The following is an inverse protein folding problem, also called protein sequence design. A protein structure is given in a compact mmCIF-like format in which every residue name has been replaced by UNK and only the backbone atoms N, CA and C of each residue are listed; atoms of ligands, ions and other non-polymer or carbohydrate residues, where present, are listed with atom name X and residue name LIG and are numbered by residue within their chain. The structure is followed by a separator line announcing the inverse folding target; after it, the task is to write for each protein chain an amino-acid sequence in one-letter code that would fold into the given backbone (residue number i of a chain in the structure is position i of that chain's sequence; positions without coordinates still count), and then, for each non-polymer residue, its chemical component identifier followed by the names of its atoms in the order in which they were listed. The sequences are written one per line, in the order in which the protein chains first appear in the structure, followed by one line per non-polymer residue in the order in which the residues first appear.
data_IF_163027313672
#
_entry.id   IF_163027313672
#
_cell.length_a   1.000
_cell.length_b   1.000
_cell.length_c   1.000
_cell.angle_alpha   90.00
_cell.angle_beta   90.00
_cell.angle_gamma   90.00
#
_symmetry.space_group_name_H-M   'P 1'
#
loop_
_entity.id
_entity.type
_entity.pdbx_description
1 polymer ?
#
# COMPACT_ATOMS: atom_id res chain seq x y z
N UNK A 1 -2.41 -25.39 31.29
CA UNK A 1 -1.68 -25.57 30.43
C UNK A 1 -3.08 -26.13 29.65
N UNK A 2 -2.39 -25.89 28.20
CA UNK A 2 -3.18 -26.41 26.73
C UNK A 2 -2.95 -28.16 26.92
N UNK A 3 -4.09 -29.06 26.44
CA UNK A 3 -3.98 -30.06 26.39
C UNK A 3 -3.63 -30.53 25.08
N UNK A 4 -2.74 -30.97 24.56
CA UNK A 4 -1.81 -31.13 23.08
C UNK A 4 -3.13 -32.53 22.27
N UNK A 5 -3.99 -32.66 23.21
CA UNK A 5 -5.01 -33.92 22.20
C UNK A 5 -6.49 -33.03 22.04
N UNK A 6 -6.64 -31.83 22.22
CA UNK A 6 -7.62 -30.88 22.15
C UNK A 6 -7.14 -29.76 20.97
N UNK A 7 -5.78 -30.00 20.60
CA UNK A 7 -5.93 -28.40 19.57
C UNK A 7 -5.63 -29.22 18.36
N UNK A 8 -6.19 -28.37 17.46
CA UNK A 8 -6.99 -29.16 16.28
C UNK A 8 -5.82 -27.64 15.35
N UNK A 9 -5.70 -28.10 13.80
CA UNK A 9 -5.46 -27.12 13.08
C UNK A 9 -6.11 -26.13 13.14
N UNK A 10 -7.15 -25.65 12.86
CA UNK A 10 -8.33 -25.03 12.96
C UNK A 10 -8.37 -24.30 14.37
N UNK A 11 -7.81 -24.82 15.83
CA UNK A 11 -7.85 -23.98 16.85
C UNK A 11 -6.81 -23.40 16.82
N UNK A 12 -5.44 -23.80 16.36
CA UNK A 12 -4.40 -23.35 16.31
C UNK A 12 -4.11 -22.05 15.14
N UNK A 13 -4.86 -21.87 13.72
CA UNK A 13 -5.03 -21.08 13.07
C UNK A 13 -5.83 -19.45 14.36
N UNK A 14 -6.76 -20.18 14.79
CA UNK A 14 -8.00 -19.17 15.17
C UNK A 14 -7.09 -18.46 16.45
N UNK A 15 -5.85 -19.12 17.12
CA UNK A 15 -5.27 -18.82 18.62
C UNK A 15 -4.21 -17.69 18.18
N UNK A 16 -3.78 -17.81 17.00
CA UNK A 16 -2.20 -17.60 16.34
C UNK A 16 -2.55 -16.28 15.53
N UNK A 17 -3.71 -16.18 14.49
CA UNK A 17 -3.98 -15.36 13.34
C UNK A 17 -4.65 -14.49 13.61
N UNK A 18 -4.83 -13.64 13.06
CA UNK A 18 -3.78 -12.21 12.28
C UNK A 18 -2.08 -12.06 13.54
N UNK A 19 -0.85 -12.40 12.76
CA UNK A 19 0.43 -12.78 13.57
C UNK A 19 0.19 -11.43 14.77
N UNK A 20 -0.41 -10.09 14.83
CA UNK A 20 -0.27 -9.12 15.06
C UNK A 20 -1.13 -9.26 16.33
N UNK A 21 -2.62 -10.22 15.83
CA UNK A 21 -3.61 -8.96 16.38
C UNK A 21 -4.20 -8.26 16.50
N UNK A 22 -4.79 -7.46 17.54
CA UNK A 22 -5.15 -6.27 17.70
C UNK A 22 -4.20 -4.78 18.10
N UNK A 23 -2.88 -5.40 17.75
CA UNK A 23 -2.05 -4.64 18.74
C UNK A 23 -1.83 -2.93 17.58
N UNK A 24 -1.84 -3.39 16.04
CA UNK A 24 -1.99 -2.20 15.95
C UNK A 24 -3.12 -1.54 15.63
N UNK A 25 -4.49 -1.88 15.50
CA UNK A 25 -5.86 -1.67 15.58
C UNK A 25 -5.51 -0.27 16.80
N UNK A 26 -5.24 -0.66 17.82
CA UNK A 26 -5.39 0.25 19.37
C UNK A 26 -4.30 0.82 19.41
N UNK A 27 -3.28 0.58 18.71
CA UNK A 27 -2.61 1.82 18.44
C UNK A 27 -2.90 2.94 17.57
N UNK A 28 -3.35 2.30 16.31
CA UNK A 28 -3.92 3.69 15.39
C UNK A 28 -4.80 4.30 16.48
N UNK A 29 -6.00 3.80 17.04
CA UNK A 29 -7.06 4.44 17.35
C UNK A 29 -6.46 5.34 18.65
N UNK A 30 -5.80 4.71 19.42
CA UNK A 30 -4.89 5.54 20.70
C UNK A 30 -4.37 6.85 20.17
N UNK A 31 -3.96 6.78 18.93
CA UNK A 31 -2.80 7.58 18.40
C UNK A 31 -3.52 9.31 18.18
N UNK A 32 -2.84 10.20 18.89
CA UNK A 32 -3.24 11.39 19.20
C UNK A 32 -2.48 12.22 18.11
N UNK A 33 -2.85 12.85 16.74
CA UNK A 33 -1.93 13.58 15.83
C UNK A 33 -1.81 14.79 15.95
N UNK A 34 -0.59 15.23 16.52
CA UNK A 34 -0.34 16.89 16.68
C UNK A 34 -0.44 17.61 15.80
N UNK A 35 -1.14 19.09 16.11
CA UNK A 35 -1.33 19.80 15.27
C UNK A 35 -0.47 20.05 14.15
N UNK A 36 -0.78 20.46 12.91
CA UNK A 36 0.63 20.41 11.68
C UNK A 36 1.22 19.50 11.70
N UNK A 37 0.78 17.85 12.11
CA UNK A 37 1.13 16.89 11.74
C UNK A 37 0.33 15.92 10.45
N UNK A 38 0.53 15.12 10.16
CA UNK A 38 -0.23 13.66 9.77
C UNK A 38 0.98 12.35 10.08
N UNK A 39 0.20 11.50 10.63
CA UNK A 39 0.73 10.27 10.57
C UNK A 39 0.28 9.21 9.72
N UNK A 40 0.99 8.43 9.14
CA UNK A 40 0.85 6.93 8.93
C UNK A 40 1.39 5.74 9.09
N UNK A 41 0.94 4.84 8.68
CA UNK A 41 1.28 2.87 9.03
C UNK A 41 1.36 2.32 7.82
N UNK A 42 2.16 1.37 7.60
CA UNK A 42 2.58 0.63 6.33
C UNK A 42 1.65 -0.47 6.95
N UNK A 43 1.03 -1.34 6.13
CA UNK A 43 0.10 -2.52 6.42
C UNK A 43 0.38 -3.27 6.04
N UNK A 44 1.70 -3.23 5.10
CA UNK A 44 2.16 -4.84 3.88
C UNK A 44 1.33 -3.68 2.54
N UNK A 45 2.52 -4.27 1.43
CA UNK A 45 2.09 -4.35 -0.01
C UNK A 45 2.13 -2.78 -0.34
N UNK A 46 1.04 -1.98 -1.01
CA UNK A 46 1.05 -0.21 -0.80
C UNK A 46 -0.23 -0.24 0.28
N UNK A 47 -0.48 -1.10 0.98
CA UNK A 47 -1.59 -0.43 2.33
C UNK A 47 -1.21 0.43 3.56
N UNK A 48 -1.40 1.58 3.36
CA UNK A 48 -1.34 2.64 4.07
C UNK A 48 -2.91 3.33 4.85
N UNK A 49 -1.94 3.42 6.35
CA UNK A 49 -3.42 4.22 7.03
C UNK A 49 -2.51 5.38 7.06
N UNK A 50 -3.84 6.82 7.14
CA UNK A 50 -3.33 7.83 7.40
C UNK A 50 -4.61 8.76 8.39
N UNK A 51 -3.77 9.14 9.04
CA UNK A 51 -4.62 9.74 10.15
C UNK A 51 -4.30 11.36 10.71
N UNK A 52 -5.26 12.20 10.22
CA UNK A 52 -5.14 13.94 10.78
C UNK A 52 -5.39 14.21 12.14
N UNK A 53 -5.15 15.31 12.62
CA UNK A 53 -5.55 16.12 14.01
C UNK A 53 -6.57 16.20 14.12
N UNK A 54 -7.48 16.66 12.95
CA UNK A 54 -8.86 16.59 13.13
C UNK A 54 -10.33 14.87 13.51
N UNK A 55 -8.44 14.06 13.46
CA UNK A 55 -9.27 12.46 13.63
C UNK A 55 -10.19 12.19 12.20
N UNK A 56 -9.35 12.30 11.13
CA UNK A 56 -9.54 12.15 9.46
C UNK A 56 -8.77 10.51 9.67
N UNK A 57 -9.13 9.38 9.22
CA UNK A 57 -9.10 7.97 8.80
C UNK A 57 -9.15 7.80 7.67
N UNK A 58 -8.50 7.88 6.94
CA UNK A 58 -8.14 6.88 5.77
C UNK A 58 -7.44 5.79 5.40
N UNK A 59 -7.78 4.63 5.20
CA UNK A 59 -6.94 3.48 4.68
C UNK A 59 -7.08 3.21 3.40
N UNK A 60 -5.58 3.50 2.65
CA UNK A 60 -5.53 3.28 1.19
C UNK A 60 -5.22 1.64 0.81
N UNK A 61 -5.67 0.94 -0.30
CA UNK A 61 -5.09 -0.37 -0.48
C UNK A 61 -4.58 -1.27 0.33
N UNK A 62 -5.61 -1.38 1.60
CA UNK A 62 -5.41 -2.76 2.70
C UNK A 62 -5.70 -3.58 1.81
N UNK A 63 -4.79 -4.97 2.00
CA UNK A 63 -4.82 -6.27 1.13
C UNK A 63 -4.76 -7.09 2.77
N UNK A 64 -5.90 -7.84 2.44
CA UNK A 64 -5.62 -9.15 3.79
C UNK A 64 -5.74 -10.03 3.29
N UNK A 65 -5.32 -10.27 2.12
CA UNK A 65 -5.41 -11.69 1.30
C UNK A 65 -3.91 -12.68 1.74
N UNK A 66 -3.65 -13.41 0.62
CA UNK A 66 -2.24 -13.61 0.20
C UNK A 66 -2.00 -14.82 -0.63
N UNK A 67 -0.73 -14.49 -1.19
CA UNK A 67 -0.59 -15.67 -2.94
C UNK A 67 -0.80 -16.51 -2.91
N UNK A 68 -0.01 -17.62 -3.37
CA UNK A 68 -0.29 -18.35 -4.02
C UNK A 68 -0.45 -19.79 -2.50
N UNK A 69 -0.81 -20.50 -2.36
CA UNK A 69 -1.04 -21.59 -1.59
C UNK A 69 -0.86 -23.50 -2.22
N UNK A 70 -0.96 -23.73 -3.03
CA UNK A 70 -0.72 -24.43 -3.70
C UNK A 70 0.25 -24.55 -4.67
N UNK A 71 1.29 -25.54 -5.51
CA UNK A 71 1.53 -26.21 -6.50
C UNK A 71 0.80 -26.68 -6.98
N UNK A 72 -0.60 -26.90 -6.80
CA UNK A 72 -1.36 -28.42 -7.51
C UNK A 72 -1.80 -27.47 -8.68
N UNK A 73 -2.09 -26.13 -9.16
CA UNK A 73 -2.53 -25.61 -10.14
C UNK A 73 -0.97 -25.24 -10.64
N UNK A 74 -1.13 -25.87 -11.55
CA UNK A 74 0.22 -25.56 -13.27
C UNK A 74 0.69 -24.80 -13.35
N UNK A 75 -0.73 -23.98 -14.27
CA UNK A 75 -0.76 -23.11 -15.44
C UNK A 75 -1.37 -21.72 -14.50
N UNK A 76 -1.16 -20.76 -15.16
CA UNK A 76 -1.57 -19.18 -15.04
C UNK A 76 -3.16 -19.33 -15.65
N UNK A 77 -3.90 -18.29 -15.07
CA UNK A 77 -5.31 -18.39 -15.92
C UNK A 77 -5.31 -17.61 -17.54
N UNK A 78 -5.40 -17.81 -18.43
CA UNK A 78 -5.90 -16.80 -19.39
C UNK A 78 -6.45 -15.40 -19.39
N UNK A 79 -5.79 -14.50 -20.05
CA UNK A 79 -5.93 -13.45 -19.72
C UNK A 79 -4.95 -12.83 -18.37
N UNK A 80 -4.55 -13.42 -17.71
CA UNK A 80 -3.65 -13.20 -16.70
C UNK A 80 -2.44 -12.16 -17.50
N UNK A 81 -2.09 -10.82 -16.41
CA UNK A 81 -1.51 -9.90 -16.71
C UNK A 81 -0.08 -10.44 -16.94
N UNK A 82 0.33 -10.87 -16.23
CA UNK A 82 2.21 -11.54 -16.76
C UNK A 82 1.74 -12.74 -18.09
N UNK A 83 1.07 -13.34 -17.98
CA UNK A 83 0.92 -14.03 -19.27
C UNK A 83 0.83 -13.21 -20.91
N UNK A 84 -0.44 -12.13 -20.24
CA UNK A 84 -0.15 -11.17 -21.85
C UNK A 84 0.70 -10.48 -21.99
N UNK A 85 2.02 -9.92 -20.60
CA UNK A 85 3.02 -9.15 -20.97
C UNK A 85 4.07 -10.02 -21.18
N UNK A 86 4.40 -11.44 -20.83
CA UNK A 86 5.51 -12.30 -21.55
C UNK A 86 5.60 -13.76 -21.80
N UNK A 87 3.80 -13.66 -22.47
CA UNK A 87 3.62 -15.45 -22.93
C UNK A 87 3.70 -16.00 -21.88
N UNK A 88 4.14 -16.22 -20.47
CA UNK A 88 4.31 -16.92 -19.79
C UNK A 88 3.05 -17.83 -19.41
N UNK A 89 3.08 -19.28 -19.21
CA UNK A 89 1.78 -20.33 -18.60
C UNK A 89 1.94 -20.81 -17.46
N UNK A 90 3.30 -21.08 -16.78
CA UNK A 90 3.37 -21.32 -15.88
C UNK A 90 3.23 -20.69 -14.36
N UNK A 91 3.06 -21.41 -13.51
CA UNK A 91 2.07 -20.76 -12.39
C UNK A 91 3.33 -19.83 -12.11
N UNK A 92 3.04 -18.52 -11.22
CA UNK A 92 3.85 -17.53 -10.64
C UNK A 92 4.11 -17.61 -9.50
N UNK A 93 5.19 -18.20 -8.98
CA UNK A 93 5.81 -18.42 -7.36
C UNK A 93 5.39 -17.31 -6.50
N UNK A 94 4.54 -16.60 -6.55
CA UNK A 94 3.89 -15.13 -5.47
C UNK A 94 3.94 -15.69 -4.43
N UNK A 95 4.16 -15.85 -3.28
CA UNK A 95 3.99 -16.19 -2.01
C UNK A 95 4.16 -15.07 -0.93
N UNK A 96 3.51 -14.47 -0.23
CA UNK A 96 3.56 -13.47 0.71
C UNK A 96 4.11 -13.99 1.61
N UNK A 97 5.31 -12.53 1.94
CA UNK A 97 6.46 -13.60 3.12
C UNK A 97 6.11 -12.32 4.21
N UNK A 98 4.87 -11.15 3.98
CA UNK A 98 5.13 -10.57 5.27
C UNK A 98 4.15 -10.82 6.24
N UNK A 99 3.80 -11.05 7.20
CA UNK A 99 2.86 -10.85 8.91
C UNK A 99 1.73 -9.94 8.23
N UNK A 100 0.08 -10.44 8.89
CA UNK A 100 -0.95 -9.40 8.59
C UNK A 100 -0.47 -8.78 9.86
N UNK A 101 0.28 -7.29 9.74
CA UNK A 101 0.19 -6.46 11.13
C UNK A 101 -1.32 -5.91 11.73
N UNK A 102 -1.84 -5.48 10.89
CA UNK A 102 -3.80 -5.22 11.09
C UNK A 102 -4.82 -6.16 10.67
N UNK A 103 -5.66 -6.51 11.84
CA UNK A 103 -6.86 -7.05 11.74
C UNK A 103 -7.80 -6.05 10.95
N UNK A 104 -8.38 -6.21 9.85
CA UNK A 104 -9.28 -5.37 9.44
C UNK A 104 -10.66 -5.76 9.92
N UNK A 105 -11.13 -6.69 10.96
CA UNK A 105 -12.39 -7.08 11.62
C UNK A 105 -12.46 -6.19 12.84
N UNK A 106 -11.10 -5.60 13.27
CA UNK A 106 -11.31 -5.04 14.62
C UNK A 106 -10.95 -3.59 14.25
N UNK A 107 -10.66 -2.98 12.53
CA UNK A 107 -11.38 -1.60 12.88
C UNK A 107 -12.37 -0.88 13.21
N UNK A 108 -12.30 0.19 14.00
CA UNK A 108 -13.76 0.83 14.52
C UNK A 108 -13.98 1.79 13.95
N UNK A 109 -13.23 2.86 13.66
CA UNK A 109 -12.79 4.40 13.13
C UNK A 109 -12.11 4.28 12.26
N UNK A 110 -12.63 4.78 11.18
CA UNK A 110 -12.46 4.51 10.05
C UNK A 110 -13.27 5.28 8.84
N UNK A 111 -12.69 6.26 7.83
CA UNK A 111 -13.79 7.59 7.12
C UNK A 111 -14.02 7.02 5.81
N UNK A 112 -13.23 6.62 5.07
CA UNK A 112 -12.68 6.24 3.75
C UNK A 112 -11.91 4.99 3.54
N UNK A 113 -11.80 4.06 2.82
CA UNK A 113 -11.88 2.68 1.89
C UNK A 113 -10.93 3.49 0.55
N UNK A 114 -9.69 3.81 0.39
CA UNK A 114 -9.46 3.87 -1.12
C UNK A 114 -8.85 3.05 -1.85
N UNK A 115 -9.24 2.72 -3.07
CA UNK A 115 -8.07 1.99 -3.69
C UNK A 115 -7.86 2.46 -4.74
N UNK A 116 -6.37 2.14 -5.31
CA UNK A 116 -5.49 2.73 -6.09
C UNK A 116 -6.58 1.58 -7.63
N UNK A 117 -6.11 0.61 -8.09
CA UNK A 117 -6.58 0.13 -8.85
C UNK A 117 -6.85 -1.71 -8.98
N UNK A 118 -7.50 -1.89 -9.30
CA UNK A 118 -8.25 -3.07 -9.44
C UNK A 118 -7.54 -4.44 -9.17
N UNK A 119 -6.08 -4.48 -8.95
CA UNK A 119 -5.36 -5.62 -9.20
C UNK A 119 -5.58 -6.51 -7.45
N UNK A 120 -5.35 -7.65 -7.43
CA UNK A 120 -5.98 -8.23 -6.56
C UNK A 120 -5.21 -8.33 -4.89
N UNK A 121 -4.10 -7.22 -5.22
CA UNK A 121 -3.06 -6.77 -3.62
C UNK A 121 -3.87 -5.69 -3.56
N UNK A 122 -4.36 -5.03 -3.96
CA UNK A 122 -4.98 -3.58 -3.68
C UNK A 122 -6.37 -3.45 -3.74
N UNK A 123 -7.29 -4.55 -3.98
CA UNK A 123 -8.96 -4.36 -3.64
C UNK A 123 -9.08 -6.04 -2.80
N UNK A 124 -9.43 -5.92 -1.61
CA UNK A 124 -9.54 -7.20 -0.53
C UNK A 124 -11.25 -7.32 -0.50
N UNK A 125 -12.04 -8.52 -0.78
CA UNK A 125 -13.08 -8.33 -0.30
C UNK A 125 -13.30 -8.91 1.54
N UNK A 126 -12.05 -9.22 1.91
CA UNK A 126 -12.06 -9.57 3.60
C UNK A 126 -11.93 -7.88 4.12
N UNK A 127 -11.36 -7.14 3.85
CA UNK A 127 -11.24 -6.14 4.13
C UNK A 127 -12.77 -5.09 4.15
N UNK A 128 -12.82 -5.07 2.88
CA UNK A 128 -14.40 -4.93 2.41
C UNK A 128 -15.94 -5.35 3.18
N UNK A 129 -15.63 -6.75 3.58
CA UNK A 129 -16.40 -7.31 4.66
C UNK A 129 -16.32 -7.17 5.78
N UNK A 130 -15.27 -6.64 6.17
CA UNK A 130 -15.32 -6.56 8.11
C UNK A 130 -15.52 -4.89 8.22
N UNK A 131 -15.91 -3.94 7.26
CA UNK A 131 -16.44 -2.50 6.70
C UNK A 131 -17.80 -2.53 6.68
N UNK A 132 -18.10 -3.67 6.03
CA UNK A 132 -19.61 -3.64 5.66
C UNK A 132 -20.29 -3.93 6.43
N UNK A 133 -20.13 -5.25 7.41
CA UNK A 133 -20.67 -5.82 8.66
C UNK A 133 -20.31 -5.65 9.68
N UNK A 134 -19.36 -4.07 9.80
CA UNK A 134 -19.42 -3.53 11.47
C UNK A 134 -20.30 -2.67 11.11
N UNK A 135 -21.47 -2.44 12.15
CA UNK A 135 -22.57 -1.29 12.43
C UNK A 135 -21.61 -0.06 12.44
N UNK A 136 -20.33 -0.19 13.32
CA UNK A 136 -19.73 1.05 13.98
C UNK A 136 -19.45 1.72 12.40
N UNK A 137 -19.13 1.70 11.12
CA UNK A 137 -18.53 1.59 9.97
C UNK A 137 -19.55 1.84 8.91
N UNK A 138 -21.34 1.76 9.09
CA UNK A 138 -22.30 1.83 8.08
C UNK A 138 -21.78 3.60 7.22
N UNK A 139 -21.20 4.40 8.27
CA UNK A 139 -21.00 5.62 6.82
C UNK A 139 -19.88 5.62 6.34
N UNK A 140 -18.91 4.41 6.47
CA UNK A 140 -17.71 4.57 5.37
C UNK A 140 -17.71 4.29 4.14
N UNK A 141 -17.44 5.03 2.88
CA UNK A 141 -17.10 5.44 1.66
C UNK A 141 -15.98 4.33 1.39
N UNK A 142 -16.04 3.26 0.08
CA UNK A 142 -15.43 3.14 -0.81
C UNK A 142 -15.15 4.10 -1.69
N UNK A 143 -13.36 4.24 -1.87
CA UNK A 143 -13.54 4.98 -2.82
C UNK A 143 -12.48 4.89 -3.88
N UNK A 144 -12.65 4.59 -5.51
CA UNK A 144 -11.54 3.94 -6.30
C UNK A 144 -12.14 4.66 -7.89
N UNK A 145 -11.19 4.09 -9.04
CA UNK A 145 -11.45 4.05 -10.00
C UNK A 145 -12.50 3.20 -10.70
N UNK A 146 -13.23 3.48 -11.30
CA UNK A 146 -14.25 2.74 -12.12
C UNK A 146 -14.55 1.15 -12.01
N UNK A 147 -13.31 0.70 -12.25
CA UNK A 147 -13.71 -0.80 -12.52
C UNK A 147 -13.43 -1.67 -11.02
N UNK A 148 -12.73 -0.98 -9.58
CA UNK A 148 -12.67 -1.20 -8.47
C UNK A 148 -14.80 -0.89 -7.80
N UNK A 149 -15.10 0.01 -8.48
CA UNK A 149 -16.33 0.01 -8.00
C UNK A 149 -17.15 -0.81 -8.65
N UNK A 150 -16.88 -1.56 -10.05
CA UNK A 150 -17.54 -2.47 -10.22
C UNK A 150 -17.39 -3.64 -9.75
N UNK A 151 -16.13 -4.04 -8.70
CA UNK A 151 -15.13 -5.51 -7.77
C UNK A 151 -16.69 -4.89 -6.72
N UNK A 152 -16.48 -3.94 -6.27
CA UNK A 152 -17.40 -3.94 -4.93
C UNK A 152 -18.42 -4.25 -4.97
N UNK A 153 -19.28 -3.31 -6.22
CA UNK A 153 -21.06 -3.60 -6.45
C UNK A 153 -21.14 -5.55 -6.50
N UNK A 154 -20.10 -5.85 -7.23
CA UNK A 154 -20.45 -7.60 -7.60
C UNK A 154 -19.90 -8.18 -5.96
N UNK A 155 -19.73 -7.64 -5.17
CA UNK A 155 -19.23 -8.45 -3.77
C UNK A 155 -20.60 -7.90 -2.48
N UNK A 156 -21.54 -7.16 -3.28
CA UNK A 156 -22.47 -6.69 -2.55
C UNK A 156 -22.22 -5.28 -1.87
N UNK A 157 -21.12 -4.12 -1.93
CA UNK A 157 -21.35 -3.72 -1.02
C UNK A 157 -22.41 -1.99 -1.83
N UNK A 158 -23.19 -1.81 -1.10
CA UNK A 158 -24.46 -0.45 -1.61
C UNK A 158 -23.64 0.20 -2.57
N UNK A 159 -24.53 0.75 -3.42
CA UNK A 159 -24.15 2.10 -4.51
C UNK A 159 -23.78 3.43 -3.79
N UNK A 160 -24.54 3.54 -3.33
CA UNK A 160 -24.69 4.59 -2.23
C UNK A 160 -23.33 4.61 -1.21
N UNK A 161 -22.47 3.86 -0.97
CA UNK A 161 -21.31 3.69 -0.44
C UNK A 161 -20.32 3.97 -1.67
N UNK A 162 -20.36 3.72 -2.72
CA UNK A 162 -18.64 3.60 -3.33
C UNK A 162 -19.23 4.89 -4.04
N UNK A 163 -17.96 5.76 -4.68
CA UNK A 163 -17.89 6.93 -4.77
C UNK A 163 -16.27 6.08 -6.41
N UNK A 164 -17.02 6.54 -7.39
CA UNK A 164 -16.24 6.25 -8.30
C UNK A 164 -14.89 7.43 -8.93
N UNK A 165 -14.26 7.91 -8.43
CA UNK A 165 -13.07 8.85 -9.27
C UNK A 165 -12.81 8.65 -10.67
N UNK A 166 -11.88 9.67 -11.03
CA UNK A 166 -11.12 9.89 -12.09
C UNK A 166 -10.01 10.66 -12.15
N UNK A 167 -8.81 11.22 -12.57
CA UNK A 167 -8.00 12.14 -12.60
C UNK A 167 -8.28 13.49 -12.71
N UNK A 168 -8.40 14.79 -11.63
CA UNK A 168 -8.83 15.60 -11.78
C UNK A 168 -10.09 15.65 -10.47
N UNK A 169 -10.61 14.57 -10.28
CA UNK A 169 -11.57 14.75 -8.79
C UNK A 169 -10.61 14.42 -7.45
N UNK A 170 -11.83 15.76 -7.10
CA UNK A 170 -11.21 16.14 -5.25
C UNK A 170 -12.22 15.52 -4.62
N UNK A 171 -12.18 14.53 -2.95
CA UNK A 171 -13.09 14.92 -1.95
C UNK A 171 -12.40 15.32 -0.71
N UNK A 172 -13.60 16.32 -0.13
CA UNK A 172 -12.89 16.91 1.18
C UNK A 172 -13.29 15.95 2.18
N UNK A 173 -12.46 15.44 3.15
CA UNK A 173 -12.82 14.65 4.58
C UNK A 173 -11.98 15.84 5.52
N UNK A 174 -12.84 16.29 6.53
CA UNK A 174 -12.74 16.81 7.92
C UNK A 174 -11.41 17.54 8.05
N UNK A 175 -10.35 17.55 7.64
CA UNK A 175 -9.13 18.48 7.71
C UNK A 175 -7.87 18.22 6.56
N UNK A 176 -8.93 17.20 5.62
CA UNK A 176 -7.80 15.86 4.51
C UNK A 176 -8.85 17.01 3.36
N UNK A 177 -7.94 16.68 2.31
CA UNK A 177 -8.33 16.83 1.22
C UNK A 177 -7.76 15.59 -0.05
N UNK A 178 -8.24 14.92 -0.61
CA UNK A 178 -7.93 14.25 -1.69
C UNK A 178 -8.05 13.80 -2.57
N UNK A 179 -6.99 14.03 -4.19
CA UNK A 179 -7.31 14.42 -5.31
C UNK A 179 -6.93 12.72 -5.72
N UNK A 180 -7.59 12.59 -7.01
CA UNK A 180 -7.19 11.42 -7.36
C UNK A 180 -6.51 12.45 -8.83
N UNK A 181 -5.01 11.62 -9.23
CA UNK A 181 -4.39 11.97 -10.62
C UNK A 181 -4.57 11.23 -11.40
N UNK A 182 -3.74 10.63 -12.18
CA UNK A 182 -3.58 10.06 -13.39
C UNK A 182 -2.25 9.14 -12.85
N UNK A 183 -2.61 8.10 -12.99
CA UNK A 183 -2.08 6.74 -12.66
C UNK A 183 -0.77 6.05 -14.00
N UNK A 184 0.00 5.39 -13.80
CA UNK A 184 0.80 4.79 -14.65
C UNK A 184 1.41 3.71 -14.46
N UNK A 185 0.63 2.83 -13.67
CA UNK A 185 0.13 1.44 -13.94
C UNK A 185 0.39 0.65 -15.24
N UNK A 186 1.16 0.73 -16.19
CA UNK A 186 1.23 0.05 -17.05
C UNK A 186 0.99 -1.52 -17.33
N UNK A 187 0.63 -2.14 -16.14
CA UNK A 187 0.39 -3.56 -16.05
C UNK A 187 -0.74 -3.35 -16.03
N UNK A 188 -2.02 -2.33 -15.37
CA UNK A 188 -3.53 -2.61 -15.47
C UNK A 188 -3.69 -2.40 -16.84
N UNK A 189 -3.12 -1.15 -17.85
CA UNK A 189 -3.34 -1.58 -19.21
C UNK A 189 -3.59 -2.78 -19.96
N UNK A 190 -2.77 -4.09 -19.50
CA UNK A 190 -2.82 -5.54 -20.20
C UNK A 190 -3.41 -6.28 -19.43
N UNK A 191 -4.32 -5.94 -18.08
CA UNK A 191 -5.19 -6.69 -17.28
C UNK A 191 -6.50 -6.30 -17.87
N UNK A 192 -6.88 -7.56 -18.04
CA UNK A 192 -8.30 -7.32 -18.25
C UNK A 192 -9.57 -7.39 -16.90
N UNK A 193 -10.51 -6.42 -17.34
CA UNK A 193 -11.13 -6.08 -18.90
C UNK A 193 -10.30 -5.08 -19.15
N UNK A 194 -10.07 -4.88 -20.76
CA UNK A 194 -10.17 -4.07 -21.49
C UNK A 194 -10.63 -3.96 -22.49
N UNK A 195 -10.95 -2.69 -23.30
CA UNK A 195 -11.89 -2.55 -24.21
C UNK A 195 -11.44 -2.69 -25.22
N UNK A 196 -13.10 -3.75 -25.66
CA UNK A 196 -12.77 -4.66 -27.41
C UNK A 196 -11.94 -5.95 -27.09
N UNK A 197 -11.29 -6.15 -26.06
CA UNK A 197 -10.60 -7.50 -26.12
C UNK A 197 -11.75 -8.86 -26.13
N UNK A 198 -13.25 -8.28 -25.55
CA UNK A 198 -13.95 -9.76 -25.78
C UNK A 198 -14.44 -10.33 -26.78
N UNK A 199 -14.63 -8.93 -27.77
CA UNK A 199 -14.96 -8.43 -29.30
C UNK A 199 -13.73 -9.69 -29.77
N UNK A 200 -12.53 -10.06 -29.26
CA UNK A 200 -11.08 -10.57 -30.11
C UNK A 200 -10.68 -11.65 -29.15
N UNK A 201 -11.51 -12.06 -28.57
CA UNK A 201 -11.71 -13.83 -28.12
C UNK A 201 -10.25 -13.66 -26.74
N UNK A 202 -10.19 -11.97 -26.14
CA UNK A 202 -9.12 -11.65 -24.99
C UNK A 202 -7.55 -11.30 -25.74
N UNK A 203 -7.49 -11.04 -26.85
CA UNK A 203 -6.67 -10.65 -27.45
C UNK A 203 -6.21 -9.23 -27.97
N UNK A 204 -5.03 -8.54 -27.30
CA UNK A 204 -5.29 -7.31 -26.78
C UNK A 204 -4.07 -6.37 -28.12
N UNK A 205 -3.45 -7.33 -28.99
CA UNK A 205 -2.91 -6.62 -29.81
C UNK A 205 -3.89 -5.95 -30.86
N UNK A 206 -3.31 -4.53 -31.26
CA UNK A 206 -3.86 -3.88 -31.73
C UNK A 206 -5.46 -2.91 -31.61
N UNK A 207 -5.36 -2.98 -30.22
CA UNK A 207 -6.60 -2.34 -29.07
C UNK A 207 -6.17 -1.14 -28.95
N UNK A 208 -6.85 -0.20 -29.02
CA UNK A 208 -6.32 1.12 -28.36
C UNK A 208 -6.01 1.43 -26.87
N UNK A 209 -4.67 2.07 -26.76
CA UNK A 209 -4.19 2.34 -25.16
C UNK A 209 -4.60 4.16 -25.37
N UNK A 210 -5.79 4.24 -24.19
CA UNK A 210 -6.34 5.84 -24.09
C UNK A 210 -6.05 6.26 -22.50
N UNK A 211 -6.03 7.71 -21.98
CA UNK A 211 -5.61 8.22 -21.13
C UNK A 211 -7.77 7.85 -20.20
N UNK A 212 -8.16 7.66 -20.77
CA UNK A 212 -9.62 7.25 -20.28
C UNK A 212 -9.61 5.93 -19.62
N UNK A 213 -8.64 4.86 -20.63
CA UNK A 213 -8.48 3.00 -20.05
C UNK A 213 -8.29 3.49 -18.79
N UNK A 214 -7.08 4.17 -18.77
CA UNK A 214 -6.05 3.98 -17.72
C UNK A 214 -7.01 5.03 -16.31
N UNK A 215 -7.28 5.79 -16.99
CA UNK A 215 -8.47 6.23 -15.36
C UNK A 215 -9.71 5.76 -15.51
N UNK A 216 -10.14 5.03 -15.89
CA UNK A 216 -11.20 3.55 -15.50
C UNK A 216 -10.79 2.38 -14.55
N UNK A 217 -9.30 2.18 -14.52
CA UNK A 217 -8.82 1.46 -14.19
C UNK A 217 -7.75 1.41 -12.76
N UNK A 218 -7.06 2.74 -12.95
CA UNK A 218 -6.01 2.87 -12.23
C UNK A 218 -6.06 4.43 -12.01
N UNK A 219 -5.90 5.14 -10.44
CA UNK A 219 -5.71 6.71 -10.05
C UNK A 219 -4.43 6.50 -9.12
N UNK A 220 -3.83 7.74 -8.95
CA UNK A 220 -2.94 7.47 -7.97
C UNK A 220 -3.59 8.69 -6.98
N UNK A 221 -3.30 9.11 -5.67
CA UNK A 221 -4.07 9.83 -4.78
C UNK A 221 -3.23 10.41 -4.43
N UNK A 222 -3.44 12.17 -4.27
CA UNK A 222 -2.51 12.92 -3.79
C UNK A 222 -3.71 13.40 -2.07
N UNK A 223 -3.06 13.24 -1.21
CA UNK A 223 -3.34 13.38 0.54
C UNK A 223 -2.86 14.96 0.78
N UNK A 224 -3.54 16.10 0.45
CA UNK A 224 -3.46 17.19 1.57
C UNK A 224 -3.96 17.28 2.75
N UNK A 225 -3.11 17.45 3.99
CA UNK A 225 -3.34 17.56 5.07
C UNK A 225 -2.88 18.96 5.84
N UNK A 226 -3.03 19.13 7.13
CA UNK A 226 -2.66 20.33 7.85
C UNK A 226 -1.30 20.42 7.88
N UNK A 227 -0.51 18.98 7.95
CA UNK A 227 0.45 18.63 8.37
C UNK A 227 1.60 18.83 6.79
N UNK A 228 0.91 18.85 6.18
CA UNK A 228 1.86 18.37 4.33
C UNK A 228 1.13 17.46 3.66
N UNK A 229 1.66 17.18 2.98
CA UNK A 229 0.92 16.45 1.39
C UNK A 229 1.50 15.28 1.00
N UNK A 230 1.12 14.10 1.00
CA UNK A 230 1.15 13.29 0.53
C UNK A 230 0.92 12.30 -1.00
N UNK A 231 2.17 12.10 -1.43
CA UNK A 231 1.56 11.49 -2.71
C UNK A 231 1.54 9.92 -2.83
N UNK A 232 0.32 9.14 -2.93
CA UNK A 232 0.93 7.48 -2.89
C UNK A 232 0.04 6.97 -4.26
N UNK A 233 1.77 6.63 -4.98
CA UNK A 233 1.54 6.41 -6.84
C UNK A 233 1.16 4.78 -6.68
N UNK A 234 0.55 3.89 -5.32
CA UNK A 234 0.62 2.42 -5.61
C UNK A 234 1.58 1.94 -6.41
N UNK A 235 1.33 1.09 -7.28
CA UNK A 235 2.24 0.56 -7.73
C UNK A 235 2.28 1.25 -9.47
N UNK A 236 1.84 2.25 -9.57
CA UNK A 236 2.89 2.88 -10.81
C UNK A 236 4.17 2.42 -11.79
N UNK A 237 4.38 2.36 -12.90
CA UNK A 237 5.60 2.20 -13.28
C UNK A 237 6.03 4.11 -13.38
N UNK A 238 7.04 3.71 -13.78
CA UNK A 238 8.23 5.06 -13.96
C UNK A 238 6.77 5.90 -15.41
N UNK A 239 7.01 6.96 -14.75
CA UNK A 239 6.46 8.53 -15.93
C UNK A 239 7.22 9.44 -15.90
N UNK A 240 7.43 10.46 -16.97
CA UNK A 240 7.73 11.82 -16.94
C UNK A 240 6.58 12.55 -16.65
N UNK A 241 5.49 11.99 -16.70
CA UNK A 241 4.47 12.78 -16.09
C UNK A 241 4.12 13.17 -14.52
N UNK A 242 5.12 12.35 -13.56
CA UNK A 242 5.14 12.58 -12.37
C UNK A 242 5.98 14.34 -12.11
N UNK A 243 6.67 14.68 -13.04
CA UNK A 243 7.01 15.93 -13.37
C UNK A 243 5.92 17.46 -13.61
N UNK A 244 4.48 16.39 -13.96
CA UNK A 244 3.65 17.56 -13.95
C UNK A 244 2.46 17.53 -12.84
N UNK A 245 3.08 16.27 -11.84
CA UNK A 245 2.14 16.42 -10.86
C UNK A 245 2.80 16.99 -9.73
N UNK A 246 4.17 17.19 -9.65
CA UNK A 246 5.59 17.95 -8.92
C UNK A 246 5.83 19.36 -9.21
N UNK A 247 4.75 19.80 -10.58
CA UNK A 247 5.04 21.07 -10.74
C UNK A 247 3.37 21.67 -10.50
N UNK A 248 2.04 20.95 -10.59
CA UNK A 248 0.96 21.10 -9.96
C UNK A 248 0.71 21.52 -8.65
N UNK A 249 1.01 19.91 -7.84
CA UNK A 249 1.14 19.90 -5.96
C UNK A 249 2.51 20.37 -5.55
N UNK A 250 2.41 21.07 -4.26
CA UNK A 250 3.40 20.55 -3.36
C UNK A 250 3.41 19.44 -2.66
N UNK A 251 4.59 18.15 -2.90
CA UNK A 251 4.32 16.78 -2.66
C UNK A 251 5.77 17.23 -1.33
N UNK A 252 5.47 16.50 -0.29
CA UNK A 252 6.00 16.71 0.68
C UNK A 252 6.65 15.09 1.08
N UNK A 253 5.86 14.12 0.99
CA UNK A 253 6.21 13.00 0.91
C UNK A 253 5.51 11.72 -0.19
N UNK A 254 6.06 11.14 -0.87
CA UNK A 254 6.11 10.09 -1.65
C UNK A 254 6.09 8.80 -1.35
N UNK A 255 5.11 8.13 -1.65
CA UNK A 255 5.05 6.38 -1.74
C UNK A 255 5.21 5.95 -3.17
N UNK A 256 5.97 4.58 -3.29
CA UNK A 256 5.81 4.26 -4.63
C UNK A 256 5.95 2.76 -4.31
N UNK A 257 6.03 2.20 -5.44
CA UNK A 257 6.33 0.78 -5.22
C UNK A 257 7.84 0.36 -5.55
N UNK A 258 8.60 -0.31 -4.75
CA UNK A 258 9.69 -1.13 -5.54
C UNK A 258 9.34 -2.38 -5.76
N UNK A 259 10.69 -3.12 -6.21
CA UNK A 259 10.48 -4.65 -6.42
C UNK A 259 11.46 -5.21 -7.44
N UNK A 260 12.19 -6.51 -6.58
CA UNK A 260 13.23 -7.01 -7.72
C UNK A 260 12.48 -7.67 -9.19
N UNK A 261 12.59 -7.18 -10.57
CA UNK A 261 11.84 -7.54 -11.70
C UNK A 261 12.90 -8.69 -12.02
N UNK A 262 11.41 -10.18 -12.15
CA UNK A 262 12.28 -11.19 -12.55
C UNK A 262 12.74 -10.79 -14.06
N UNK A 263 13.76 -11.91 -14.49
CA UNK A 263 14.20 -11.72 -16.25
C UNK A 263 12.67 -11.89 -16.97
N UNK A 264 12.60 -10.87 -18.08
CA UNK A 264 11.55 -10.32 -19.02
C UNK A 264 10.27 -10.08 -18.55
N UNK A 265 10.67 -9.64 -17.19
CA UNK A 265 8.93 -8.91 -16.53
C UNK A 265 9.57 -7.48 -16.02
N UNK A 266 8.60 -6.57 -16.26
CA UNK A 266 8.46 -5.29 -16.01
C UNK A 266 6.98 -4.83 -15.08
N UNK A 267 7.09 -5.00 -13.68
CA UNK A 267 5.87 -4.87 -12.67
C UNK A 267 6.02 -3.73 -11.57
N UNK A 268 7.54 -3.34 -11.48
CA UNK A 268 7.81 -2.67 -10.23
C UNK A 268 9.07 -1.81 -10.97
N UNK A 269 8.68 -0.71 -10.38
CA UNK A 269 10.04 0.52 -10.28
C UNK A 269 11.21 -0.18 -9.82
N UNK A 270 12.51 0.88 -10.50
CA UNK A 270 13.73 0.12 -9.79
C UNK A 270 14.25 1.31 -9.31
N UNK A 271 15.26 0.94 -8.66
CA UNK A 271 15.77 1.96 -7.47
C UNK A 271 16.26 3.65 -7.76
N UNK A 272 16.21 3.43 -9.00
CA UNK A 272 16.74 4.34 -9.65
C UNK A 272 15.45 5.18 -10.22
N UNK A 273 14.88 4.69 -10.92
CA UNK A 273 13.35 5.01 -11.02
C UNK A 273 12.65 5.91 -9.82
N UNK A 274 12.58 5.13 -8.40
CA UNK A 274 12.41 5.93 -7.23
C UNK A 274 13.06 7.19 -7.03
N UNK A 275 14.60 7.11 -7.40
CA UNK A 275 14.91 8.60 -7.25
C UNK A 275 14.74 9.72 -8.07
N UNK A 276 14.59 9.20 -9.57
CA UNK A 276 13.84 10.10 -10.52
C UNK A 276 12.58 10.96 -10.25
N UNK A 277 11.63 9.57 -9.37
CA UNK A 277 10.25 10.26 -9.37
C UNK A 277 10.14 11.25 -8.36
N UNK A 278 11.11 11.22 -7.18
CA UNK A 278 11.21 11.69 -6.28
C UNK A 278 11.85 13.54 -6.94
N UNK A 279 12.72 13.43 -7.82
CA UNK A 279 12.92 14.50 -8.24
C UNK A 279 12.00 15.19 -9.44
N UNK A 280 11.48 14.34 -9.88
CA UNK A 280 9.99 14.72 -11.02
C UNK A 280 9.30 15.64 -9.73
N UNK A 281 8.89 14.79 -8.83
CA UNK A 281 8.04 15.12 -8.25
C UNK A 281 7.92 16.48 -6.92
N UNK A 282 8.95 16.53 -7.06
CA UNK A 282 9.98 17.55 -6.07
C UNK A 282 9.76 17.34 -4.69
N UNK A 283 9.30 16.07 -4.17
CA UNK A 283 9.09 15.76 -2.80
C UNK A 283 10.30 16.01 -2.12
N UNK A 284 10.06 16.15 -0.72
CA UNK A 284 11.07 15.68 0.66
C UNK A 284 11.41 14.89 0.84
N UNK A 285 10.19 13.84 1.20
CA UNK A 285 10.72 11.79 1.41
C UNK A 285 10.19 11.40 0.07
N UNK A 286 11.01 10.56 0.09
CA UNK A 286 10.40 9.58 -0.86
C UNK A 286 10.57 7.75 -0.02
N UNK A 287 9.28 7.57 -0.29
CA UNK A 287 9.32 6.14 0.59
C UNK A 287 9.10 5.35 -0.20
N UNK A 288 9.86 3.89 -0.60
CA UNK A 288 9.56 2.68 -1.19
C UNK A 288 8.68 1.72 -0.56
N UNK A 289 7.74 1.42 -0.92
CA UNK A 289 6.56 0.34 -0.43
C UNK A 289 6.40 -1.11 -1.30
N UNK A 290 6.10 -1.99 -1.30
CA UNK A 290 5.48 -3.09 -2.02
C UNK A 290 6.79 -3.96 -2.03
N UNK A 291 7.62 -3.58 -1.96
CA UNK A 291 8.72 -4.21 -2.18
C UNK A 291 8.86 -5.50 -0.82
N UNK A 292 8.10 -5.21 -0.10
CA UNK A 292 7.91 -6.35 1.06
C UNK A 292 7.26 -8.03 0.99
N UNK A 293 6.07 -7.78 0.05
CA UNK A 293 5.23 -8.68 -0.40
C UNK A 293 5.63 -9.87 -0.42
N UNK A 294 5.95 -9.81 -2.13
CA UNK A 294 6.15 -11.00 -2.66
C UNK A 294 7.54 -11.68 -2.90
N UNK A 295 7.62 -12.85 -2.19
CA UNK A 295 8.64 -13.76 -2.12
C UNK A 295 9.66 -13.73 -3.68
N UNK A 296 9.24 -13.59 -4.69
CA UNK A 296 9.81 -13.65 -6.08
C UNK A 296 10.26 -12.55 -6.40
N UNK A 297 9.68 -11.47 -6.09
CA UNK A 297 10.67 -9.99 -5.85
C UNK A 297 11.26 -9.30 -5.11
N UNK A 298 11.36 -10.11 -3.94
CA UNK A 298 11.87 -9.49 -3.14
C UNK A 298 13.47 -8.63 -3.06
N UNK A 299 13.72 -7.54 -3.00
CA UNK A 299 14.51 -6.50 -3.11
C UNK A 299 15.44 -6.15 -2.38
N UNK A 300 16.58 -5.56 -2.13
CA UNK A 300 17.46 -4.95 -1.66
C UNK A 300 17.32 -3.11 -1.51
N UNK A 301 16.66 -2.66 -0.38
CA UNK A 301 16.16 -1.10 -0.60
C UNK A 301 17.69 -0.06 -0.26
N UNK A 302 18.73 -0.66 0.11
CA UNK A 302 19.98 -0.44 0.15
C UNK A 302 20.68 0.21 -0.58
N UNK A 303 19.69 -0.56 -2.47
CA UNK A 303 20.23 0.25 -3.47
C UNK A 303 19.70 1.67 -3.66
N UNK A 304 18.32 1.74 -3.03
CA UNK A 304 18.66 3.36 -3.07
C UNK A 304 19.40 4.26 -1.96
N UNK A 305 19.49 3.79 -1.25
CA UNK A 305 20.46 4.56 0.15
C UNK A 305 21.77 4.72 -0.87
N UNK A 306 22.08 3.42 -2.01
CA UNK A 306 23.84 4.12 -2.27
C UNK A 306 23.61 5.06 -3.26
N UNK A 307 22.74 4.34 -4.19
CA UNK A 307 22.54 5.38 -5.34
C UNK A 307 21.93 6.87 -5.26
N UNK A 308 21.37 6.91 -4.05
CA UNK A 308 20.84 8.43 -3.36
C UNK A 308 22.83 8.72 -3.15
N UNK A 309 23.07 8.29 -2.27
CA UNK A 309 24.62 9.02 -1.89
C UNK A 309 25.44 9.56 -3.05
N UNK A 310 25.17 8.54 -3.86
CA UNK A 310 26.07 8.68 -5.12
C UNK A 310 25.55 9.80 -6.05
N UNK A 311 24.26 10.60 -6.10
CA UNK A 311 23.73 11.12 -6.94
C UNK A 311 23.40 12.77 -6.42
N UNK A 312 22.93 12.63 -4.53
CA UNK A 312 22.65 14.03 -4.61
C UNK A 312 23.25 14.93 -4.18
N UNK A 313 24.58 14.80 -4.70
CA UNK A 313 25.85 16.15 -4.57
C UNK A 313 25.56 16.85 -5.89
N UNK A 314 25.89 15.68 -6.97
CA UNK A 314 25.71 16.25 -8.10
C UNK A 314 24.70 16.68 -8.70
N UNK A 315 23.56 16.05 -8.55
CA UNK A 315 22.28 16.66 -8.84
C UNK A 315 21.27 17.49 -8.32
N UNK A 316 22.06 18.07 -7.07
CA UNK A 316 21.33 18.81 -5.62
C UNK A 316 20.26 17.96 -5.92
N UNK A 317 19.89 17.01 -5.44
CA UNK A 317 18.90 16.38 -4.83
C UNK A 317 18.35 17.36 -3.51
N UNK A 318 17.16 17.72 -3.79
CA UNK A 318 16.61 18.00 -2.25
C UNK A 318 15.83 17.84 -1.34
N UNK A 319 15.57 15.83 -1.59
CA UNK A 319 14.69 15.08 -0.97
C UNK A 319 15.77 13.33 -0.64
N UNK A 320 15.53 13.23 0.56
CA UNK A 320 16.36 12.12 1.23
C UNK A 320 15.15 11.04 0.89
N UNK A 321 15.23 9.21 0.93
CA UNK A 321 14.80 8.17 0.96
C UNK A 321 14.86 8.13 2.27
N UNK A 322 13.42 7.20 2.90
CA UNK A 322 13.42 7.02 3.65
C UNK A 322 12.72 5.32 4.36
N UNK A 323 13.05 4.05 4.39
CA UNK A 323 13.47 3.02 4.33
C UNK A 323 12.61 2.48 5.74
N UNK A 324 11.35 2.38 5.41
CA UNK A 324 10.08 2.25 6.40
C UNK A 324 10.17 0.28 7.00
N UNK A 325 9.28 -0.60 7.32
CA UNK A 325 9.31 -1.44 7.65
C UNK A 325 7.42 -1.69 8.02
N UNK A 326 7.33 -2.97 7.64
CA UNK A 326 5.15 -3.44 7.69
C UNK A 326 5.03 -3.33 8.96
N UNK A 327 4.41 -2.53 9.60
CA UNK A 327 3.06 -2.14 10.92
C UNK A 327 4.20 -0.93 11.83
N UNK A 328 4.82 -0.15 10.68
CA UNK A 328 5.76 0.65 11.45
C UNK A 328 4.94 1.75 11.02
N UNK A 329 4.95 2.85 12.14
CA UNK A 329 4.71 4.10 12.48
C UNK A 329 5.82 5.29 11.29
N UNK A 330 5.25 6.50 10.91
CA UNK A 330 5.73 7.25 10.61
C UNK A 330 4.94 8.91 10.07
N UNK A 331 5.27 9.96 11.16
CA UNK A 331 4.60 11.31 11.30
C UNK A 331 5.52 12.48 11.01
N UNK A 332 4.28 12.91 10.24
CA UNK A 332 5.51 14.33 9.35
C UNK A 332 4.74 15.49 9.72
N UNK A 333 5.57 16.51 9.86
CA UNK A 333 7.14 16.72 9.63
C UNK A 333 7.91 16.40 10.72
N UNK A 334 7.43 15.37 12.33
CA UNK A 334 8.70 14.88 12.91
C UNK A 334 9.36 14.14 12.87
N UNK A 335 9.17 13.48 11.64
CA UNK A 335 10.20 12.52 10.94
C UNK A 335 11.04 12.38 10.17
N UNK A 336 10.86 13.77 9.64
CA UNK A 336 11.05 14.61 7.76
C UNK A 336 12.94 14.23 7.94
N UNK A 337 13.39 13.91 9.03
CA UNK A 337 14.48 13.48 9.11
C UNK A 337 15.68 12.61 9.20
N UNK A 338 14.23 11.48 9.26
CA UNK A 338 14.66 9.90 9.38
C UNK A 338 15.21 9.51 7.99
N UNK A 339 16.15 8.90 8.13
CA UNK A 339 16.46 7.95 6.68
C UNK A 339 16.22 6.35 6.79
N UNK A 340 15.87 5.70 8.05
CA UNK A 340 15.51 4.57 8.15
C UNK A 340 14.86 4.30 9.62
N UNK A 341 13.53 3.39 9.73
CA UNK A 341 13.23 3.11 10.51
C UNK A 341 13.26 2.28 11.49
N UNK A 342 13.04 1.93 12.57
CA UNK A 342 13.08 0.82 13.59
C UNK A 342 11.67 0.82 14.82
N UNK A 343 11.70 -0.39 14.63
CA UNK A 343 9.96 -1.18 15.89
C UNK A 343 10.79 0.06 16.97
N UNK A 344 9.77 0.01 17.90
CA UNK A 344 10.01 0.36 19.13
C UNK A 344 10.65 -0.87 19.79
N UNK A 345 11.82 -0.57 20.32
CA UNK A 345 12.71 -1.65 21.16
C UNK A 345 11.88 -2.23 22.83
N UNK A 346 10.88 -1.29 23.28
CA UNK A 346 10.72 -1.40 24.86
C UNK A 346 11.81 -1.42 26.13
N UNK A 347 11.32 -1.87 27.29
CA UNK A 347 12.38 -1.10 27.70
C UNK A 347 12.39 0.19 28.32
N UNK A 348 10.98 1.21 28.33
CA UNK A 348 11.69 2.16 28.24
C UNK A 348 11.80 2.90 29.77
N UNK A 349 11.33 1.56 30.32
CA UNK A 349 11.43 1.94 32.33
C UNK A 349 12.58 0.61 32.58
N UNK A 350 13.30 0.36 31.65
CA UNK A 350 14.47 -0.19 32.23
C UNK A 350 15.06 0.44 33.97
N UNK A 351 14.90 -0.77 34.67
CA UNK A 351 16.25 -0.32 35.68
C UNK A 351 14.79 0.78 36.96
N UNK A 352 13.20 1.10 36.52
CA UNK A 352 13.13 1.99 37.51
C UNK A 352 12.46 0.93 38.66
N UNK A 353 12.01 -0.32 38.39
CA UNK A 353 12.42 -1.39 39.83
C UNK A 353 13.59 -2.09 40.12
N UNK A 354 13.86 -2.11 41.25
CA UNK A 354 15.55 -3.28 41.13
C UNK A 354 15.30 -4.32 40.53
N UNK A 355 16.30 -5.13 39.63
CA UNK A 355 16.35 -5.99 39.17
C UNK A 355 16.33 -6.92 40.09
N UNK A 356 15.97 -7.97 40.05
CA UNK A 356 16.29 -9.58 41.00
C UNK A 356 16.55 -10.61 40.04
N UNK A 357 18.17 -10.14 40.02
CA UNK A 357 19.41 -10.97 40.01
C UNK A 357 20.03 -11.15 40.82
N UNK A 358 20.70 -12.39 41.04
CA UNK A 358 21.09 -12.83 42.42
C UNK A 358 23.08 -11.97 42.80
N UNK A 359 23.25 -10.97 41.56
CA UNK A 359 24.66 -10.34 41.40
C UNK A 359 24.75 -9.47 40.68
N UNK A 360 24.64 -7.98 40.48
CA UNK A 360 24.48 -6.70 40.07
C UNK A 360 25.46 -6.75 38.50
N UNK A 361 26.77 -7.95 38.60
CA UNK A 361 27.18 -7.55 37.05
C UNK A 361 27.24 -9.47 36.20
N UNK A 362 25.82 -9.81 36.85
CA UNK A 362 25.54 -11.16 35.42
C UNK A 362 25.01 -10.98 34.62
N UNK A 363 23.99 -9.85 34.36
CA UNK A 363 23.91 -9.79 32.62
C UNK A 363 24.18 -7.89 32.28
#
# INVERSE_FOLDING_TARGET
MPNVKEITRESWILATFPEWGTWLNEEIEEEVVPEGNFAMWWLGNCGTWIKTPAGANVVMDLWSNRGKSTKKVKDMVRGHQMANMAGVRKLQPNLRVQPMVIDPFAINELDYYLVSHFHSDHIDPYTAAAILNNPKLEHVKFIGPYHCGRIWEGWGVPKERIIVVKPGDTIELKDMKIHAVESFDRTCLVTLPVNGADETGGELAGLAVTDEEMAQKAVNYIFETPGGTIYHGADSHFSNYFAKHGKDFKIDVALNNYGENPVGIQDKMTSIDLLRMAENLRTKVIIPVHHDIWSNFMASTNEILELWKMRKDRLQYDFHPFIWEVGGKYTYPQDQHLVEYHHPRGFDDCFEQDSNIQFKALL
#
